data_IF_460881085318
#
_entry.id   IF_460881085318
#
_cell.length_a   1.000
_cell.length_b   1.000
_cell.length_c   1.000
_cell.angle_alpha   90.00
_cell.angle_beta   90.00
_cell.angle_gamma   90.00
#
_symmetry.space_group_name_H-M   'P 1'
#
loop_
_entity.id
_entity.type
_entity.pdbx_description
1 polymer ?
#
# COMPACT_ATOMS: atom_id res chain seq x y z
N UNK A 1 16.96 -9.52 -7.98
CA UNK A 1 16.12 -10.36 -6.60
C UNK A 1 14.49 -10.36 -7.58
N UNK A 2 13.61 -11.41 -6.93
CA UNK A 2 11.93 -11.52 -7.40
C UNK A 2 11.42 -10.95 -6.39
N UNK A 3 11.09 -9.63 -6.86
CA UNK A 3 9.87 -9.38 -5.74
C UNK A 3 8.29 -10.19 -6.07
N UNK A 4 8.20 -10.20 -4.26
CA UNK A 4 6.27 -10.74 -4.51
C UNK A 4 5.70 -9.59 -4.36
N UNK A 5 4.82 -9.82 -5.50
CA UNK A 5 3.77 -8.53 -5.85
C UNK A 5 2.15 -9.01 -5.66
N UNK A 6 1.33 -8.29 -4.75
CA UNK A 6 0.32 -8.89 -4.53
C UNK A 6 -0.64 -7.57 -4.67
N UNK A 7 -1.73 -7.82 -5.42
CA UNK A 7 -2.60 -6.81 -5.86
C UNK A 7 -3.81 -6.98 -5.00
N UNK A 8 -4.51 -6.14 -4.89
CA UNK A 8 -6.02 -5.95 -4.35
C UNK A 8 -6.75 -5.09 -5.01
N UNK A 9 -7.31 -5.75 -5.79
CA UNK A 9 -8.73 -4.92 -6.90
C UNK A 9 -10.20 -4.91 -6.02
N UNK A 10 -9.52 -3.32 -5.32
CA UNK A 10 -10.49 -2.91 -4.38
C UNK A 10 -10.96 -1.45 -5.28
N UNK A 11 -11.78 -1.26 -6.05
CA UNK A 11 -12.31 -0.51 -6.56
C UNK A 11 -13.25 1.14 -6.01
N UNK A 12 -12.91 2.17 -5.45
CA UNK A 12 -13.03 3.39 -4.79
C UNK A 12 -13.34 3.12 -3.09
N UNK A 13 -14.23 3.38 -2.44
CA UNK A 13 -14.24 3.87 -1.18
C UNK A 13 -14.74 2.20 -0.75
N UNK A 14 -13.89 1.21 -0.72
CA UNK A 14 -13.77 -0.30 -0.09
C UNK A 14 -13.21 -0.75 1.20
N UNK A 15 -13.47 -0.54 2.24
CA UNK A 15 -12.53 -0.78 3.32
C UNK A 15 -12.35 -2.17 3.33
N UNK A 16 -13.21 -3.06 2.73
CA UNK A 16 -12.64 -4.78 3.01
C UNK A 16 -11.41 -4.54 2.03
N UNK A 17 -11.05 -4.34 1.08
CA UNK A 17 -9.92 -4.37 0.17
C UNK A 17 -8.62 -3.67 0.94
N UNK A 18 -8.98 -2.65 1.49
CA UNK A 18 -8.02 -1.74 2.21
C UNK A 18 -7.58 -2.54 3.62
N UNK A 19 -8.66 -3.20 4.03
CA UNK A 19 -8.16 -4.77 5.05
C UNK A 19 -7.92 -5.55 4.91
N UNK A 20 -7.24 -6.28 3.51
CA UNK A 20 -6.46 -7.30 3.41
C UNK A 20 -5.54 -6.36 2.64
N UNK A 21 -5.58 -5.32 2.26
CA UNK A 21 -3.67 -5.10 1.69
C UNK A 21 -2.98 -4.96 2.74
N UNK A 22 -3.99 -4.15 4.13
CA UNK A 22 -2.91 -3.53 5.13
C UNK A 22 -2.88 -5.25 6.05
N UNK A 23 -3.67 -5.95 6.42
CA UNK A 23 -3.11 -7.46 6.83
C UNK A 23 -2.18 -8.47 5.80
N UNK A 24 -1.58 -7.95 4.92
CA UNK A 24 -0.82 -8.81 4.14
C UNK A 24 -0.06 -8.29 4.07
N UNK A 25 0.30 -7.00 4.39
CA UNK A 25 1.26 -5.94 4.09
C UNK A 25 1.87 -6.36 5.86
N UNK A 26 1.25 -5.99 6.58
CA UNK A 26 2.30 -6.44 7.74
C UNK A 26 2.52 -8.20 8.16
N UNK A 27 1.32 -9.07 7.63
CA UNK A 27 2.05 -10.02 7.54
C UNK A 27 3.85 -10.46 6.99
N UNK A 28 3.68 -9.66 5.64
CA UNK A 28 5.08 -9.01 4.60
C UNK A 28 5.71 -8.23 6.05
N UNK A 29 5.42 -7.53 6.70
CA UNK A 29 6.78 -7.33 7.76
C UNK A 29 7.41 -7.81 8.65
N UNK A 30 6.72 -8.99 9.02
CA UNK A 30 7.36 -9.20 10.21
C UNK A 30 8.14 -10.64 9.29
N UNK A 31 7.72 -10.90 7.96
CA UNK A 31 8.62 -11.71 7.37
C UNK A 31 10.16 -11.48 6.81
N UNK A 32 9.94 -9.62 6.01
CA UNK A 32 10.76 -9.20 4.98
C UNK A 32 11.30 -8.30 5.76
N UNK A 33 10.78 -7.11 6.14
CA UNK A 33 11.86 -6.37 7.51
C UNK A 33 11.19 -4.91 7.22
N UNK A 34 11.49 -3.81 7.57
CA UNK A 34 10.71 -2.46 7.68
C UNK A 34 9.79 -1.73 6.08
N UNK A 35 8.72 -1.48 7.12
CA UNK A 35 7.58 -1.49 6.00
C UNK A 35 7.14 0.45 5.69
N UNK A 36 6.73 0.23 4.26
CA UNK A 36 6.18 1.35 4.17
C UNK A 36 4.89 1.84 3.51
N UNK A 37 4.07 1.96 3.93
CA UNK A 37 2.44 2.87 3.76
C UNK A 37 2.64 4.58 2.75
N UNK A 38 1.69 3.99 1.62
CA UNK A 38 2.14 5.18 0.82
C UNK A 38 0.76 5.54 0.93
N UNK A 39 0.05 6.58 0.76
CA UNK A 39 -0.98 7.39 0.33
C UNK A 39 -1.20 8.28 -0.41
N UNK A 40 -1.91 8.73 -1.06
CA UNK A 40 -2.04 9.93 -1.62
C UNK A 40 -1.66 11.17 -1.11
N UNK A 41 -2.36 11.70 0.00
CA UNK A 41 -2.34 12.83 0.06
C UNK A 41 -2.04 12.66 2.16
N UNK A 42 -1.23 12.92 2.60
CA UNK A 42 -0.68 12.51 4.14
C UNK A 42 -1.65 13.49 5.45
N UNK A 43 -2.09 14.61 4.78
CA UNK A 43 -2.78 15.25 5.27
C UNK A 43 -4.56 15.14 5.76
N UNK A 44 -4.99 14.12 4.86
CA UNK A 44 -5.95 13.90 4.18
C UNK A 44 -6.64 12.39 4.85
N UNK A 45 -5.51 12.10 5.52
CA UNK A 45 -5.45 10.26 5.95
C UNK A 45 -6.40 10.14 7.35
N UNK A 46 -6.50 11.19 7.84
CA UNK A 46 -7.38 11.30 8.70
C UNK A 46 -9.34 11.38 8.08
N UNK A 47 -9.86 9.91 9.20
CA UNK A 47 -11.35 10.20 8.28
C UNK A 47 -11.62 9.21 6.65
N UNK A 48 -10.71 8.84 6.37
CA UNK A 48 -10.43 7.74 4.98
C UNK A 48 -10.50 6.48 6.33
N UNK A 49 -10.86 5.55 5.02
CA UNK A 49 -10.82 4.05 5.29
C UNK A 49 -9.54 3.22 6.20
N UNK A 50 -8.16 3.97 5.73
CA UNK A 50 -7.26 4.18 6.94
C UNK A 50 -7.72 4.02 7.99
N UNK A 51 -8.25 5.03 8.58
CA UNK A 51 -8.72 5.31 10.03
C UNK A 51 -9.78 4.75 10.01
N UNK A 52 -10.81 3.41 9.37
CA UNK A 52 -11.93 2.74 9.54
C UNK A 52 -11.28 1.27 9.86
N UNK A 53 -10.74 1.34 9.28
CA UNK A 53 -9.85 -0.34 8.74
C UNK A 53 -9.14 -1.03 10.12
N UNK A 54 -7.70 0.01 10.43
CA UNK A 54 -6.67 0.17 11.22
C UNK A 54 -7.74 0.14 12.79
N UNK A 55 -7.03 -0.45 14.20
CA UNK A 55 -7.70 -0.52 15.76
C UNK A 55 -6.75 1.57 15.54
N UNK A 56 -8.02 1.92 16.63
CA UNK A 56 -7.69 3.31 16.24
C UNK A 56 -6.66 4.00 17.13
N UNK A 57 -6.40 3.33 18.16
CA UNK A 57 -4.53 3.40 18.87
C UNK A 57 -3.53 3.62 17.62
N UNK A 58 -3.70 2.25 16.81
CA UNK A 58 -2.37 2.20 16.03
C UNK A 58 -2.87 3.34 14.69
N UNK A 59 -3.77 3.48 14.43
CA UNK A 59 -4.45 4.61 13.34
C UNK A 59 -3.64 6.27 13.38
N UNK A 60 -3.86 6.60 15.27
CA UNK A 60 -3.97 7.69 15.36
C UNK A 60 -1.93 8.02 15.67
N UNK A 61 -1.67 6.74 15.99
CA UNK A 61 0.32 6.50 15.90
C UNK A 61 0.72 7.15 14.81
N UNK A 62 0.39 6.21 13.90
CA UNK A 62 0.62 6.39 12.47
C UNK A 62 0.48 7.78 11.67
N UNK A 63 -0.59 7.94 12.18
CA UNK A 63 -0.95 9.62 11.73
C UNK A 63 -0.28 10.81 12.54
N UNK A 64 -0.24 10.37 13.73
CA UNK A 64 0.69 11.35 14.56
C UNK A 64 2.41 11.71 14.29
N UNK A 65 2.86 10.62 14.55
CA UNK A 65 4.18 9.71 14.62
C UNK A 65 4.86 9.35 12.96
N UNK A 66 3.90 9.24 12.30
CA UNK A 66 4.40 8.81 10.63
C UNK A 66 5.26 7.39 11.03
N UNK A 67 6.07 7.07 12.03
CA UNK A 67 6.81 5.98 12.15
C UNK A 67 6.31 4.95 13.23
N UNK A 68 5.90 3.66 13.39
CA UNK A 68 5.85 2.94 14.35
C UNK A 68 7.29 1.51 14.46
N UNK A 69 7.91 1.53 15.48
CA UNK A 69 8.67 0.21 16.01
C UNK A 69 7.47 -0.55 16.06
N UNK A 70 7.88 -1.99 15.38
CA UNK A 70 7.24 -3.52 15.49
C UNK A 70 7.69 -4.63 15.96
N UNK A 71 8.96 -3.88 16.73
CA UNK A 71 9.86 -4.97 17.38
C UNK A 71 10.74 -5.49 16.19
N UNK A 72 12.22 -5.90 16.65
CA UNK A 72 13.65 -6.27 15.82
C UNK A 72 14.11 -5.31 15.54
N UNK A 73 14.27 -4.18 16.01
CA UNK A 73 14.94 -3.06 14.80
C UNK A 73 13.53 -2.66 14.03
N UNK A 74 12.78 -3.36 13.19
CA UNK A 74 11.65 -3.10 12.24
C UNK A 74 11.22 -2.09 12.53
N UNK A 75 10.87 -1.28 11.40
CA UNK A 75 9.83 0.10 11.48
C UNK A 75 8.69 -0.09 10.22
N UNK A 76 7.24 0.42 10.56
CA UNK A 76 6.71 0.99 9.55
C UNK A 76 6.73 2.44 9.44
N UNK A 77 6.65 2.69 8.67
CA UNK A 77 6.53 4.19 8.26
C UNK A 77 5.05 4.83 7.19
N UNK A 78 4.81 5.98 7.77
CA UNK A 78 4.10 6.34 6.38
C UNK A 78 3.99 7.56 6.00
N UNK A 79 3.75 6.97 4.49
CA UNK A 79 4.47 8.82 3.70
C UNK A 79 3.46 8.85 2.78
N UNK A 80 3.22 10.06 2.07
CA UNK A 80 2.52 10.64 1.17
C UNK A 80 3.48 10.20 -0.41
N UNK A 81 2.51 9.97 -1.56
CA UNK A 81 3.25 10.01 -2.84
C UNK A 81 3.82 10.62 -2.93
N UNK A 82 3.76 12.37 -2.74
CA UNK A 82 4.91 13.36 -2.96
C UNK A 82 5.82 13.02 -2.36
N UNK A 83 6.52 12.62 -1.47
CA UNK A 83 7.19 12.50 -0.54
C UNK A 83 7.68 10.63 -0.51
N UNK A 84 7.64 9.71 -1.17
CA UNK A 84 7.84 8.28 -1.45
C UNK A 84 9.64 8.47 -1.63
N UNK A 85 10.09 9.58 -2.53
CA UNK A 85 11.75 9.39 -2.90
C UNK A 85 12.46 9.50 -1.36
N UNK A 86 11.85 9.67 -0.39
CA UNK A 86 12.64 9.67 0.26
C UNK A 86 12.67 8.38 1.51
N UNK A 87 12.14 7.79 1.21
CA UNK A 87 11.45 6.29 1.76
C UNK A 87 11.52 5.09 0.72
N UNK A 88 13.25 5.01 0.31
CA UNK A 88 13.25 4.10 -0.92
C UNK A 88 13.89 2.47 -0.59
N UNK A 89 13.96 2.67 0.92
CA UNK A 89 15.09 1.88 1.22
C UNK A 89 14.12 0.77 1.82
N UNK A 90 12.60 0.65 1.94
CA UNK A 90 11.67 0.25 2.65
C UNK A 90 11.82 -1.42 2.06
N UNK A 91 11.28 -2.86 2.81
CA UNK A 91 11.60 -3.55 2.17
C UNK A 91 10.01 -4.05 1.66
N UNK A 92 9.06 -3.44 2.15
CA UNK A 92 8.00 -3.93 2.14
C UNK A 92 7.21 -2.29 1.50
N UNK A 93 6.26 -2.87 1.12
CA UNK A 93 5.55 -1.11 0.69
C UNK A 93 4.03 -1.39 0.12
N UNK A 94 3.00 -0.85 1.07
CA UNK A 94 1.73 -0.90 0.88
C UNK A 94 1.67 0.50 -0.04
N UNK A 95 0.51 0.66 -0.79
CA UNK A 95 0.41 1.47 -1.70
C UNK A 95 -1.89 1.62 -1.96
N UNK A 96 -1.90 2.32 -0.29
CA UNK A 96 -3.38 2.55 -0.52
C UNK A 96 -3.49 3.34 -2.06
N UNK A 97 -4.57 2.93 -2.34
CA UNK A 97 -5.58 4.19 -2.96
C UNK A 97 -4.29 4.45 -4.38
N UNK A 98 -3.64 3.30 -4.43
CA UNK A 98 -2.49 3.70 -5.83
C UNK A 98 -2.78 3.96 -6.79
N UNK A 99 -2.30 5.19 -7.30
CA UNK A 99 -2.47 5.06 -8.69
C UNK A 99 -1.05 4.74 -9.63
N UNK A 100 -1.41 4.76 -11.06
CA UNK A 100 -0.33 4.16 -11.68
C UNK A 100 1.01 4.54 -11.35
N UNK A 101 1.04 5.82 -11.60
CA UNK A 101 2.52 6.74 -11.32
C UNK A 101 2.79 6.71 -9.91
N UNK A 102 1.97 5.96 -9.28
CA UNK A 102 2.91 5.76 -7.58
C UNK A 102 3.25 4.44 -7.17
N UNK A 103 2.55 3.65 -8.39
CA UNK A 103 3.25 2.29 -8.42
C UNK A 103 4.44 1.87 -9.52
N UNK A 104 4.42 2.30 -10.25
CA UNK A 104 5.86 2.74 -11.18
C UNK A 104 6.82 3.21 -10.63
N UNK A 105 6.56 4.61 -9.64
CA UNK A 105 7.92 4.86 -8.91
C UNK A 105 8.20 3.72 -7.76
N UNK A 106 7.34 3.15 -6.83
CA UNK A 106 7.95 2.34 -6.31
C UNK A 106 8.77 1.00 -7.30
N UNK A 107 8.19 0.27 -8.48
CA UNK A 107 8.88 -0.31 -9.11
C UNK A 107 10.38 -0.04 -9.56
N UNK A 108 10.54 0.99 -9.77
CA UNK A 108 11.58 1.86 -10.26
C UNK A 108 12.60 2.08 -9.03
N UNK A 109 11.86 3.14 -8.45
CA UNK A 109 13.31 3.88 -7.14
C UNK A 109 13.30 2.80 -6.18
N UNK A 110 12.33 2.31 -5.86
CA UNK A 110 12.53 1.95 -4.54
C UNK A 110 13.28 -0.06 -4.56
N UNK A 111 14.67 0.23 -4.92
CA UNK A 111 15.27 -0.99 -4.85
C UNK A 111 15.76 -1.67 -4.05
N UNK A 112 15.29 -1.75 -2.53
CA UNK A 112 15.36 -2.38 -1.26
C UNK A 112 14.02 -3.02 -1.15
N UNK A 113 12.85 -3.20 -1.93
CA UNK A 113 11.89 -3.68 -2.26
C UNK A 113 11.32 -4.87 -2.16
N UNK A 114 11.40 -5.94 -1.64
CA UNK A 114 11.35 -7.25 -1.65
C UNK A 114 10.25 -8.14 -1.66
N UNK A 115 8.78 -7.36 -1.50
CA UNK A 115 7.59 -7.68 -1.37
C UNK A 115 6.63 -6.30 -1.51
N UNK A 116 5.55 -6.05 -2.28
CA UNK A 116 4.56 -5.50 -2.08
C UNK A 116 3.26 -5.51 -2.66
N UNK A 117 2.09 -4.65 -2.10
CA UNK A 117 0.99 -4.60 -2.27
C UNK A 117 0.16 -3.44 -2.72
N UNK A 118 -0.44 -3.66 -3.12
CA UNK A 118 -1.10 -2.50 -4.09
C UNK A 118 -2.90 -2.59 -3.69
N UNK A 119 -3.34 -1.66 -3.60
CA UNK A 119 -4.96 -1.56 -3.40
C UNK A 119 -4.73 -0.13 -3.84
N UNK A 120 -5.78 -0.60 -4.88
CA UNK A 120 -6.03 0.49 -6.15
C UNK A 120 -7.09 1.27 -6.15
N UNK A 121 -7.25 2.41 -6.53
CA UNK A 121 -8.54 3.28 -6.89
C UNK A 121 -9.13 2.68 -8.40
N UNK A 122 -8.85 2.57 -9.34
CA UNK A 122 -9.40 2.14 -10.40
C UNK A 122 -8.42 1.16 -11.23
N UNK A 123 -9.33 0.49 -12.10
CA UNK A 123 -8.83 -0.79 -12.26
C UNK A 123 -8.02 -0.30 -13.59
N UNK A 124 -7.46 0.37 -14.11
CA UNK A 124 -6.41 1.01 -15.02
C UNK A 124 -4.69 1.29 -14.20
N UNK A 125 -5.13 1.40 -12.25
CA UNK A 125 -4.13 2.25 -12.32
C UNK A 125 -2.98 0.68 -12.56
N UNK A 126 -3.58 -0.48 -11.72
CA UNK A 126 -2.47 -1.68 -12.15
C UNK A 126 -2.28 -2.46 -13.19
N UNK A 127 -3.16 -2.08 -14.62
CA UNK A 127 -3.78 -2.70 -15.57
C UNK A 127 -1.76 -2.91 -16.10
N UNK A 128 -1.00 -2.20 -16.38
CA UNK A 128 -0.33 -2.45 -17.02
C UNK A 128 0.74 -3.37 -16.40
N UNK A 129 1.24 -3.14 -14.62
CA UNK A 129 1.71 -3.34 -13.62
C UNK A 129 1.47 -4.71 -13.68
N UNK A 130 -0.14 -5.53 -13.89
CA UNK A 130 -0.18 -6.53 -13.89
C UNK A 130 0.03 -7.48 -15.17
N UNK A 131 0.12 -6.71 -16.41
CA UNK A 131 0.83 -7.52 -17.68
C UNK A 131 2.29 -7.49 -17.56
N UNK A 132 3.02 -7.02 -17.13
CA UNK A 132 4.63 -6.53 -17.10
C UNK A 132 4.85 -7.74 -16.11
N UNK A 133 4.51 -7.85 -14.65
CA UNK A 133 4.91 -8.52 -13.62
C UNK A 133 4.20 -9.64 -13.47
N UNK A 134 4.53 -10.61 -12.53
CA UNK A 134 3.87 -12.13 -12.03
C UNK A 134 3.08 -11.48 -10.94
N UNK A 135 1.67 -10.96 -10.96
CA UNK A 135 1.14 -10.65 -9.54
C UNK A 135 0.22 -11.75 -9.08
N UNK A 136 0.15 -11.71 -7.71
CA UNK A 136 -1.07 -12.18 -6.86
C UNK A 136 -1.96 -11.26 -6.48
N UNK A 137 -3.29 -11.85 -7.08
CA UNK A 137 -4.48 -11.33 -6.67
C UNK A 137 -4.75 -11.91 -5.78
N UNK A 138 -5.01 -11.16 -4.28
CA UNK A 138 -5.43 -11.24 -2.69
C UNK A 138 -6.62 -11.11 -2.65
N UNK A 139 -7.39 -10.08 -3.32
CA UNK A 139 -8.77 -9.56 -3.30
C UNK A 139 -9.71 -9.34 -5.09
N UNK A 140 -10.77 -9.29 -4.95
CA UNK A 140 -11.32 -8.81 -6.06
C UNK A 140 -12.84 -8.71 -5.42
N UNK A 141 -13.01 -7.07 -5.55
CA UNK A 141 -14.32 -7.01 -5.32
C UNK A 141 -15.76 -6.78 -6.41
N UNK A 142 -15.21 -7.51 -7.60
CA UNK A 142 -15.56 -7.49 -8.75
C UNK A 142 -16.20 -6.63 -9.63
N UNK A 143 -15.85 -5.46 -9.47
CA UNK A 143 -15.82 -4.14 -9.99
C UNK A 143 -14.65 -4.41 -11.50
N UNK A 144 -15.15 -4.52 -12.93
CA UNK A 144 -14.33 -4.34 -14.04
C UNK A 144 -14.46 -3.32 -14.23
N UNK A 145 -15.01 -2.12 -14.54
CA UNK A 145 -14.79 -0.94 -15.25
C UNK A 145 -15.18 0.14 -13.30
N UNK A 146 -14.23 1.29 -14.33
CA UNK A 146 -14.61 2.74 -13.78
C UNK A 146 -16.00 3.47 -13.51
N UNK A 147 -17.04 3.31 -12.51
CA UNK A 147 -18.25 3.71 -13.17
C UNK A 147 -18.26 4.91 -13.25
N UNK A 148 -19.16 5.10 -14.66
CA UNK A 148 -19.33 6.61 -15.13
C UNK A 148 -20.38 7.41 -14.24
N UNK A 149 -19.37 8.50 -13.46
CA UNK A 149 -20.33 9.82 -12.67
C UNK A 149 -20.68 10.86 -13.66
#
# INVERSE_FOLDING_TARGET
MSRERYLVSSYGGNPEGTRVGLAKFFELCLSHGSGVIVVPTIGNVSGTMFTQVLPNALAKTLISKRVISIGDGKTITLCGSSTLKNFTKGNVYLTLWGQAGTIEKIESDCYSCTAEVFVTWLPEDSKEWARTYKVTKIYDDGVTSTPNF
#
